data_IF_255694097944
#
_entry.id   IF_255694097944
#
_cell.length_a   1.000
_cell.length_b   1.000
_cell.length_c   1.000
_cell.angle_alpha   90.00
_cell.angle_beta   90.00
_cell.angle_gamma   90.00
#
_symmetry.space_group_name_H-M   'P 1'
#
loop_
_entity.id
_entity.type
_entity.pdbx_description
1 polymer ?
#
# COMPACT_ATOMS: atom_id res chain seq x y z
N UNK A 1 4.86 3.17 -10.93
CA UNK A 1 5.82 4.67 -11.15
C UNK A 1 5.30 5.50 -9.99
N UNK A 2 3.75 5.98 -9.77
CA UNK A 2 3.17 6.90 -9.26
C UNK A 2 2.97 7.00 -7.47
N UNK A 3 2.58 5.46 -6.93
CA UNK A 3 2.34 4.79 -5.91
C UNK A 3 3.84 4.45 -5.15
N UNK A 4 4.62 4.25 -6.00
CA UNK A 4 6.12 4.13 -5.70
C UNK A 4 6.46 5.25 -5.33
N UNK A 5 6.82 6.31 -6.06
CA UNK A 5 6.76 7.44 -5.49
C UNK A 5 6.39 7.98 -3.91
N UNK A 6 5.05 7.86 -3.94
CA UNK A 6 4.23 8.55 -3.04
C UNK A 6 4.80 8.07 -1.60
N UNK A 7 5.13 6.55 -1.85
CA UNK A 7 5.74 5.66 -0.54
C UNK A 7 7.15 6.36 -0.09
N UNK A 8 7.51 6.70 -1.06
CA UNK A 8 9.20 7.40 -1.08
C UNK A 8 8.73 8.83 0.37
N UNK A 9 7.95 9.53 -0.68
CA UNK A 9 7.25 10.88 0.15
C UNK A 9 6.53 10.68 1.23
N UNK A 10 5.91 9.67 1.63
CA UNK A 10 4.97 9.29 3.08
C UNK A 10 5.70 8.76 4.05
N UNK A 11 5.75 9.54 5.32
CA UNK A 11 6.38 9.37 6.25
C UNK A 11 6.13 7.68 7.28
N UNK A 12 4.65 7.85 7.14
CA UNK A 12 4.68 6.21 7.56
C UNK A 12 5.00 5.17 6.81
N UNK A 13 5.23 5.65 5.49
CA UNK A 13 6.18 4.53 4.65
C UNK A 13 7.78 4.10 4.85
N UNK A 14 8.45 5.49 5.39
CA UNK A 14 9.16 6.09 5.50
C UNK A 14 9.86 5.06 6.60
N UNK A 15 9.26 5.47 7.74
CA UNK A 15 9.59 4.15 9.18
C UNK A 15 9.04 3.41 8.75
N UNK A 16 7.89 2.88 8.73
CA UNK A 16 7.82 1.22 7.88
C UNK A 16 9.35 0.58 6.82
N UNK A 17 9.55 1.45 5.87
CA UNK A 17 11.03 1.11 5.47
C UNK A 17 12.24 0.73 6.25
N UNK A 18 12.24 2.00 7.03
CA UNK A 18 13.49 1.52 8.11
C UNK A 18 12.99 0.42 9.27
N UNK A 19 12.01 0.01 9.45
CA UNK A 19 11.65 -1.18 10.10
C UNK A 19 12.55 -2.34 9.49
N UNK A 20 11.75 -2.29 8.00
CA UNK A 20 11.45 -3.44 7.55
C UNK A 20 13.12 -3.64 6.86
N UNK A 21 13.98 -3.00 6.99
CA UNK A 21 15.52 -2.75 6.69
C UNK A 21 16.79 -2.97 8.37
N UNK A 22 15.91 -2.48 9.13
CA UNK A 22 16.57 -2.94 10.16
C UNK A 22 16.35 -3.71 11.40
N UNK A 23 14.53 -4.39 11.21
CA UNK A 23 14.02 -5.10 12.22
C UNK A 23 13.69 -3.86 13.73
N UNK A 24 14.18 -2.69 13.82
CA UNK A 24 14.18 -2.37 15.39
C UNK A 24 12.65 -1.68 15.12
N UNK A 25 12.21 -2.33 15.91
CA UNK A 25 10.52 -2.09 16.34
C UNK A 25 10.44 -0.68 17.20
N UNK A 26 11.77 0.08 17.74
CA UNK A 26 11.25 1.14 18.63
C UNK A 26 11.21 2.48 17.36
N UNK A 27 11.64 2.68 16.29
CA UNK A 27 11.73 3.49 15.40
C UNK A 27 9.88 3.10 14.83
N UNK A 28 9.36 2.07 14.78
CA UNK A 28 7.87 2.23 14.88
C UNK A 28 7.12 3.29 15.88
N UNK A 29 5.94 4.18 15.75
CA UNK A 29 5.59 5.14 16.25
C UNK A 29 4.39 4.08 17.69
N UNK A 30 3.84 3.91 18.66
CA UNK A 30 3.27 3.48 19.15
C UNK A 30 1.32 3.50 18.81
N UNK A 31 1.17 3.43 17.23
CA UNK A 31 0.31 3.70 16.35
C UNK A 31 -0.44 2.14 15.75
N UNK A 32 -2.07 2.51 15.96
CA UNK A 32 -2.70 1.28 15.49
C UNK A 32 -2.42 1.11 14.19
N UNK A 33 -1.45 2.16 13.84
CA UNK A 33 -1.14 1.94 11.78
C UNK A 33 -0.53 1.61 11.84
N UNK A 34 0.88 0.87 12.68
CA UNK A 34 1.62 0.06 12.24
C UNK A 34 1.37 -1.41 12.60
N UNK A 35 0.54 -1.44 13.07
CA UNK A 35 -0.40 -3.17 13.38
C UNK A 35 0.13 -3.67 11.77
N UNK A 36 0.27 -3.30 10.84
CA UNK A 36 0.62 -4.50 9.41
C UNK A 36 2.43 -4.31 9.39
N UNK A 37 3.20 -4.32 10.43
CA UNK A 37 4.79 -4.17 10.17
C UNK A 37 4.98 -5.81 10.25
N UNK A 38 4.36 -6.56 10.59
CA UNK A 38 4.68 -7.99 10.34
C UNK A 38 3.61 -8.65 8.94
N UNK A 39 3.30 -8.20 8.54
CA UNK A 39 2.18 -7.81 6.90
C UNK A 39 2.97 -7.18 6.14
N UNK A 40 4.33 -6.55 5.92
CA UNK A 40 4.72 -6.03 5.46
C UNK A 40 6.00 -6.66 5.28
N UNK A 41 6.79 -6.67 3.55
CA UNK A 41 7.89 -6.91 3.28
C UNK A 41 8.50 -6.16 2.20
N UNK A 42 9.94 -5.44 2.29
CA UNK A 42 10.64 -4.79 1.62
C UNK A 42 10.96 -5.23 0.51
N UNK A 43 10.92 -4.78 -0.95
CA UNK A 43 11.49 -5.35 -1.94
C UNK A 43 11.62 -4.68 -2.93
N UNK A 44 12.50 -4.65 -3.92
CA UNK A 44 13.35 -3.47 -4.43
C UNK A 44 13.37 -1.79 -3.93
N UNK A 45 13.19 -1.79 -3.07
CA UNK A 45 13.07 -0.38 -2.62
C UNK A 45 11.81 -0.27 -2.15
N UNK A 46 10.37 -1.37 -2.24
CA UNK A 46 9.09 -0.50 -1.76
C UNK A 46 8.74 -1.95 -1.30
N UNK A 47 7.18 -1.15 -0.31
CA UNK A 47 6.78 -2.08 1.03
C UNK A 47 5.82 -2.97 0.30
N UNK A 48 5.69 -3.92 0.00
CA UNK A 48 4.91 -5.34 -0.86
C UNK A 48 3.92 -6.07 0.82
N UNK A 49 2.90 -6.29 0.30
CA UNK A 49 2.19 -7.53 1.54
C UNK A 49 3.03 -8.67 1.60
N UNK A 50 3.47 -9.15 2.56
CA UNK A 50 4.20 -10.34 2.87
C UNK A 50 3.41 -11.50 2.54
N UNK A 51 4.25 -12.37 2.17
CA UNK A 51 3.36 -13.73 1.16
C UNK A 51 2.58 -13.53 -0.27
N UNK A 52 2.98 -12.21 -0.62
CA UNK A 52 2.03 -11.69 -1.83
C UNK A 52 2.87 -11.01 -2.66
N UNK A 53 2.45 -10.49 -3.75
CA UNK A 53 2.94 -9.36 -4.74
C UNK A 53 1.99 -8.15 -4.55
N UNK A 54 1.17 -7.61 -3.91
CA UNK A 54 0.58 -6.68 -3.56
C UNK A 54 1.50 -5.70 -2.92
N UNK A 55 1.34 -4.39 -3.74
CA UNK A 55 2.23 -3.12 -3.53
C UNK A 55 1.05 -2.33 -2.56
N UNK A 56 1.86 -1.83 -1.40
CA UNK A 56 0.98 -0.89 -0.19
C UNK A 56 0.55 0.28 -0.87
N UNK A 57 -0.64 0.24 -1.22
CA UNK A 57 -0.84 2.04 -1.16
C UNK A 57 -0.99 2.53 0.15
N UNK A 58 -0.64 4.27 -0.52
CA UNK A 58 -0.41 5.06 0.63
C UNK A 58 -1.71 5.76 1.06
N UNK A 59 -2.34 5.87 2.25
CA UNK A 59 -3.54 6.36 2.35
C UNK A 59 -4.06 7.65 1.42
N UNK A 60 -3.54 8.85 1.29
CA UNK A 60 -3.69 9.15 0.32
C UNK A 60 -3.57 9.88 -1.39
N UNK A 61 -3.44 8.05 -1.69
CA UNK A 61 -3.17 7.92 -3.23
C UNK A 61 -4.13 6.26 -3.40
N UNK A 62 -5.01 6.12 -2.24
CA UNK A 62 -6.15 5.11 -2.52
C UNK A 62 -7.30 5.67 -3.67
N UNK A 63 -7.45 6.81 -3.31
CA UNK A 63 -8.43 7.42 -4.74
C UNK A 63 -8.11 7.36 -6.28
N UNK A 64 -7.09 7.79 -5.85
CA UNK A 64 -5.81 7.85 -7.21
C UNK A 64 -5.84 6.23 -7.66
N UNK A 65 -5.90 5.10 -7.01
CA UNK A 65 -5.36 3.79 -7.68
C UNK A 65 -6.76 3.61 -7.77
N UNK A 66 -7.91 3.38 -7.38
CA UNK A 66 -9.54 3.88 -7.59
C UNK A 66 -9.43 4.14 -8.93
N UNK A 67 -9.29 5.20 -8.71
CA UNK A 67 -9.62 6.40 -10.26
C UNK A 67 -9.05 5.04 -11.37
N UNK A 68 -7.64 5.02 -11.30
CA UNK A 68 -6.47 4.29 -12.02
C UNK A 68 -7.23 3.33 -12.93
N UNK A 69 -8.22 2.28 -11.81
CA UNK A 69 -8.57 0.92 -12.42
C UNK A 69 -10.14 1.13 -13.05
N UNK A 70 -10.87 2.32 -12.64
CA UNK A 70 -11.85 2.76 -13.16
C UNK A 70 -12.23 3.43 -14.48
N UNK A 71 -10.87 4.23 -14.65
CA UNK A 71 -10.87 4.93 -15.69
C UNK A 71 -9.73 4.21 -16.89
N UNK A 72 -9.11 3.14 -16.67
CA UNK A 72 -8.21 2.37 -17.41
C UNK A 72 -8.61 2.44 -18.88
N UNK A 73 -8.09 1.86 -19.93
CA UNK A 73 -8.72 1.57 -21.20
C UNK A 73 -8.80 0.09 -21.33
N UNK A 74 -10.20 -0.26 -20.89
CA UNK A 74 -10.58 -1.88 -21.07
C UNK A 74 -11.54 -1.85 -19.74
N UNK A 75 -11.64 -0.77 -19.02
CA UNK A 75 -12.62 -0.57 -17.94
C UNK A 75 -14.14 -0.47 -18.45
N UNK A 76 -14.49 -1.42 -18.81
CA UNK A 76 -16.25 -1.11 -19.33
C UNK A 76 -16.88 -1.04 -17.94
N UNK A 77 -17.19 0.18 -17.75
CA UNK A 77 -18.08 0.38 -16.78
C UNK A 77 -18.03 -0.27 -15.24
N UNK A 78 -17.10 -1.42 -14.96
CA UNK A 78 -16.81 -2.71 -13.95
C UNK A 78 -17.56 -1.90 -12.48
N UNK A 79 -18.49 -2.29 -12.51
CA UNK A 79 -19.40 -2.36 -11.25
C UNK A 79 -18.43 -2.09 -9.85
N UNK A 80 -18.39 -1.77 -9.00
CA UNK A 80 -17.82 -1.47 -7.57
C UNK A 80 -16.91 -2.73 -7.42
N UNK A 81 -17.94 -3.13 -7.22
CA UNK A 81 -17.27 -5.21 -7.34
C UNK A 81 -15.96 -5.94 -7.70
N UNK A 82 -16.01 -5.57 -8.81
CA UNK A 82 -14.81 -5.45 -9.83
C UNK A 82 -13.87 -4.63 -10.37
N UNK A 83 -13.92 -3.72 -9.20
CA UNK A 83 -12.84 -2.51 -9.53
C UNK A 83 -12.11 -2.60 -8.68
N UNK A 84 -12.94 -3.39 -6.96
CA UNK A 84 -12.21 -3.22 -5.93
C UNK A 84 -11.30 -4.81 -5.80
N UNK A 85 -11.92 -6.30 -6.56
CA UNK A 85 -11.22 -6.96 -6.73
C UNK A 85 -9.66 -7.17 -8.03
N UNK A 86 -9.89 -5.96 -8.74
CA UNK A 86 -8.61 -5.37 -9.36
C UNK A 86 -7.70 -4.70 -8.51
N UNK A 87 -8.42 -3.91 -7.58
CA UNK A 87 -7.15 -2.99 -7.14
C UNK A 87 -6.62 -4.00 -6.12
N UNK A 88 -7.39 -5.30 -5.78
CA UNK A 88 -7.18 -6.06 -3.95
C UNK A 88 -6.23 -7.29 -4.97
N UNK A 89 -5.91 -7.25 -6.07
CA UNK A 89 -5.28 -8.26 -6.83
C UNK A 89 -3.65 -7.79 -7.17
N UNK A 90 -3.50 -6.08 -6.98
CA UNK A 90 -2.44 -5.55 -7.52
C UNK A 90 -1.58 -4.58 -6.23
N UNK A 91 -2.53 -4.14 -4.96
CA UNK A 91 -2.53 -3.87 -4.34
C UNK A 91 -2.72 -3.97 -2.95
N UNK A 92 -2.13 -3.22 -1.36
CA UNK A 92 -2.66 -3.80 -0.18
C UNK A 92 -2.83 -2.33 0.37
N UNK A 93 -3.81 -2.42 1.03
CA UNK A 93 -4.19 -0.48 2.05
C UNK A 93 -5.23 -2.01 3.06
N UNK A 94 -4.74 -1.68 4.28
CA UNK A 94 -5.37 -1.91 5.07
C UNK A 94 -6.72 -0.96 6.02
N UNK A 95 -7.64 -1.84 6.22
CA UNK A 95 -8.82 -0.84 6.51
C UNK A 95 -8.73 -0.15 7.67
N UNK A 96 -7.67 -0.26 8.69
CA UNK A 96 -7.74 0.33 9.80
C UNK A 96 -6.76 1.79 9.61
N UNK A 97 -6.10 2.09 8.24
CA UNK A 97 -5.51 3.36 7.99
C UNK A 97 -6.43 4.63 7.92
N UNK A 98 -8.05 4.30 8.16
CA UNK A 98 -9.01 5.45 8.34
C UNK A 98 -9.24 5.85 9.61
#
# INVERSE_FOLDING_TARGET
MQFERAQIENQDCKQLWKYARTGNSKILPSNRYFSIRDKVKLTKGYLYKKGTNQLLVVNNKIEDAINLVHTGIGASHVGITKTLELLKRSYYWPSNFF
#
